data_IF_132866913425
#
_entry.id   IF_132866913425
#
_cell.length_a   1.000
_cell.length_b   1.000
_cell.length_c   1.000
_cell.angle_alpha   90.00
_cell.angle_beta   90.00
_cell.angle_gamma   90.00
#
_symmetry.space_group_name_H-M   'P 1'
#
loop_
_entity.id
_entity.type
_entity.pdbx_description
1 polymer ?
#
# COMPACT_ATOMS: atom_id res chain seq x y z
N UNK A 1 -13.26 -57.52 37.22
CA UNK A 1 -12.53 -57.45 36.25
C UNK A 1 -12.39 -56.22 35.41
N UNK A 2 -11.35 -55.58 35.89
CA UNK A 2 -11.34 -54.01 35.43
C UNK A 2 -10.98 -54.08 33.77
N UNK A 3 -12.04 -53.31 32.99
CA UNK A 3 -11.79 -52.86 31.79
C UNK A 3 -11.18 -52.46 31.21
N UNK A 4 -9.57 -52.71 30.52
CA UNK A 4 -8.74 -52.72 29.88
C UNK A 4 -9.26 -51.24 28.83
N UNK A 5 -8.46 -50.05 29.56
CA UNK A 5 -9.01 -48.44 28.57
C UNK A 5 -8.41 -48.97 27.22
N UNK A 6 -8.58 -48.12 26.50
CA UNK A 6 -8.68 -48.58 25.04
C UNK A 6 -7.18 -47.04 25.16
N UNK A 7 -6.33 -47.83 24.15
CA UNK A 7 -5.21 -46.70 23.89
C UNK A 7 -5.44 -45.29 23.09
N UNK A 8 -5.37 -44.37 24.05
CA UNK A 8 -5.72 -42.82 23.54
C UNK A 8 -6.74 -42.54 24.93
N UNK A 9 -7.75 -42.99 25.14
CA UNK A 9 -8.08 -42.41 26.16
C UNK A 9 -7.02 -41.11 27.54
N UNK A 10 -6.79 -40.60 27.27
CA UNK A 10 -5.75 -40.02 27.90
C UNK A 10 -5.89 -40.16 30.15
N UNK A 11 -5.04 -40.10 30.86
CA UNK A 11 -5.53 -40.34 31.77
C UNK A 11 -5.75 -38.89 32.58
N UNK A 12 -7.29 -39.47 33.12
CA UNK A 12 -8.23 -38.93 33.57
C UNK A 12 -8.60 -38.63 35.29
N UNK A 13 -8.12 -37.38 35.74
CA UNK A 13 -8.51 -37.23 37.53
C UNK A 13 -8.79 -36.17 37.46
N UNK A 14 -9.46 -36.30 39.21
CA UNK A 14 -10.19 -34.98 39.49
C UNK A 14 -8.86 -34.62 40.89
N UNK A 15 -8.54 -33.92 40.54
CA UNK A 15 -7.38 -33.00 41.42
C UNK A 15 -8.12 -32.60 42.73
N UNK A 16 -7.49 -32.56 43.84
CA UNK A 16 -7.42 -32.02 45.08
C UNK A 16 -7.92 -30.42 45.20
N UNK A 17 -7.71 -29.71 44.13
CA UNK A 17 -8.54 -28.26 44.18
C UNK A 17 -10.05 -28.18 43.13
N UNK A 18 -10.46 -29.83 43.36
CA UNK A 18 -11.78 -29.50 42.74
C UNK A 18 -11.72 -29.83 41.23
N UNK A 19 -10.72 -29.25 40.40
CA UNK A 19 -11.33 -29.21 38.83
C UNK A 19 -10.45 -30.80 38.80
N UNK A 20 -11.11 -31.08 36.84
CA UNK A 20 -10.79 -32.18 36.56
C UNK A 20 -9.11 -32.09 35.48
N UNK A 21 -8.76 -33.41 35.56
CA UNK A 21 -7.23 -33.13 34.78
C UNK A 21 -7.51 -33.78 33.96
N UNK A 22 -6.86 -33.93 32.59
CA UNK A 22 -6.80 -35.21 31.78
C UNK A 22 -5.20 -34.93 31.01
N UNK A 23 -4.29 -36.23 30.50
CA UNK A 23 -3.20 -35.84 30.46
C UNK A 23 -2.74 -36.93 28.83
N UNK A 24 -2.73 -36.15 28.14
CA UNK A 24 -2.18 -37.00 27.18
C UNK A 24 -0.90 -37.05 26.03
N UNK A 25 -0.43 -37.87 26.15
CA UNK A 25 0.89 -37.79 25.56
C UNK A 25 0.99 -37.25 24.34
N UNK A 26 1.53 -36.70 23.93
CA UNK A 26 1.55 -35.61 21.98
C UNK A 26 2.94 -35.95 21.57
N UNK A 27 3.78 -37.07 22.03
CA UNK A 27 5.52 -37.28 21.57
C UNK A 27 6.15 -37.60 22.44
N UNK A 28 7.31 -37.37 21.92
CA UNK A 28 8.83 -37.99 22.81
C UNK A 28 9.52 -36.46 23.23
N UNK A 29 10.09 -36.26 24.09
CA UNK A 29 11.67 -35.43 23.84
C UNK A 29 12.66 -35.69 23.40
N UNK A 30 13.77 -35.32 22.96
CA UNK A 30 14.75 -35.67 22.41
C UNK A 30 15.96 -36.56 23.06
N UNK A 31 15.18 -37.03 24.49
CA UNK A 31 15.93 -37.83 25.34
C UNK A 31 15.10 -38.96 25.65
N UNK A 32 13.98 -39.32 24.86
CA UNK A 32 13.33 -40.77 24.79
C UNK A 32 12.07 -40.78 25.52
N UNK A 33 12.34 -39.29 26.51
CA UNK A 33 10.77 -39.10 27.18
C UNK A 33 9.68 -39.02 26.76
N UNK A 34 7.97 -39.54 27.20
CA UNK A 34 7.28 -38.89 26.84
C UNK A 34 6.62 -37.54 27.20
N UNK A 35 6.78 -36.58 25.88
CA UNK A 35 5.60 -35.42 25.90
C UNK A 35 4.31 -35.69 26.02
N UNK A 36 3.88 -34.37 27.39
CA UNK A 36 2.37 -34.96 27.62
C UNK A 36 1.93 -33.31 27.81
N UNK A 37 1.14 -33.23 27.34
CA UNK A 37 -0.18 -32.13 27.97
C UNK A 37 -0.77 -32.35 28.08
N UNK A 38 -2.01 -31.35 28.70
CA UNK A 38 -2.07 -31.13 30.00
C UNK A 38 -3.91 -30.41 29.81
N UNK A 39 -4.58 -31.02 29.91
CA UNK A 39 -6.14 -30.24 29.93
C UNK A 39 -6.63 -29.86 31.41
N UNK A 40 -7.26 -28.71 31.65
CA UNK A 40 -8.02 -28.98 33.04
C UNK A 40 -10.00 -28.24 32.69
N UNK A 41 -10.70 -28.70 33.39
CA UNK A 41 -11.91 -28.12 33.54
C UNK A 41 -12.64 -28.29 35.01
N UNK A 42 -13.69 -27.56 35.01
CA UNK A 42 -14.73 -27.33 36.04
C UNK A 42 -15.35 -28.95 36.20
N UNK A 43 -15.41 -29.24 35.00
CA UNK A 43 -16.12 -30.53 34.79
C UNK A 43 -15.38 -31.98 33.67
N UNK A 44 -15.69 -33.06 34.40
CA UNK A 44 -15.08 -33.90 33.26
C UNK A 44 -15.84 -34.13 31.74
N UNK A 45 -16.88 -33.81 31.45
CA UNK A 45 -17.04 -33.46 30.14
C UNK A 45 -16.55 -32.40 28.65
N UNK A 46 -16.36 -31.64 30.23
CA UNK A 46 -15.43 -30.37 29.50
C UNK A 46 -13.87 -30.58 28.98
N UNK A 47 -13.35 -31.11 29.95
CA UNK A 47 -12.34 -32.02 29.76
C UNK A 47 -11.94 -32.46 28.86
N UNK A 48 -12.71 -33.21 28.82
CA UNK A 48 -12.94 -34.56 27.38
C UNK A 48 -13.24 -34.09 26.24
N UNK A 49 -14.08 -32.54 26.03
CA UNK A 49 -14.60 -32.07 24.96
C UNK A 49 -13.04 -31.16 24.24
N UNK A 50 -12.36 -30.85 25.31
CA UNK A 50 -10.77 -30.15 24.88
C UNK A 50 -9.80 -31.23 24.41
N UNK A 51 -9.42 -32.40 25.55
CA UNK A 51 -8.82 -33.22 24.70
C UNK A 51 -9.40 -34.26 23.22
N UNK A 52 -10.89 -34.10 23.11
CA UNK A 52 -11.69 -34.25 21.30
C UNK A 52 -11.02 -33.40 20.57
N UNK A 53 -11.22 -32.18 21.02
CA UNK A 53 -11.23 -30.95 20.08
C UNK A 53 -9.38 -30.96 19.83
N UNK A 54 -8.82 -30.99 20.53
CA UNK A 54 -6.91 -31.55 20.40
C UNK A 54 -6.80 -32.77 19.53
N UNK A 55 -7.26 -33.50 19.65
CA UNK A 55 -6.87 -35.16 19.09
C UNK A 55 -7.42 -34.74 17.38
N UNK A 56 -9.08 -34.24 17.27
CA UNK A 56 -9.52 -33.59 16.13
C UNK A 56 -8.58 -32.64 15.57
N UNK A 57 -7.95 -31.47 15.86
CA UNK A 57 -6.91 -30.52 15.77
C UNK A 57 -5.34 -31.68 14.52
N UNK A 58 -4.98 -32.57 15.57
CA UNK A 58 -3.99 -33.26 15.26
C UNK A 58 -3.90 -34.19 14.57
N UNK A 59 -5.37 -34.98 14.00
CA UNK A 59 -5.66 -35.62 12.95
C UNK A 59 -5.73 -35.13 11.71
N UNK A 60 -6.58 -33.57 11.52
CA UNK A 60 -6.35 -33.00 10.54
C UNK A 60 -5.29 -32.36 10.12
N UNK A 61 -3.84 -32.46 10.57
CA UNK A 61 -2.66 -32.60 10.40
C UNK A 61 -2.27 -30.79 10.97
N UNK A 62 -2.85 -30.60 11.95
CA UNK A 62 -2.15 -28.74 12.62
C UNK A 62 -0.71 -28.81 13.23
N UNK A 63 -0.65 -28.59 13.17
CA UNK A 63 0.68 -28.10 13.84
C UNK A 63 0.32 -28.07 15.69
N UNK A 64 1.69 -28.39 16.51
CA UNK A 64 1.32 -28.64 17.96
C UNK A 64 1.76 -27.36 18.22
N UNK A 65 2.10 -26.35 17.73
CA UNK A 65 2.90 -25.18 17.39
C UNK A 65 1.78 -24.35 18.38
N UNK A 66 1.81 -23.90 19.64
CA UNK A 66 1.08 -22.97 20.34
C UNK A 66 1.99 -21.96 20.48
N UNK A 67 1.66 -21.14 19.07
CA UNK A 67 2.52 -19.70 18.27
C UNK A 67 1.58 -18.62 19.05
N UNK A 68 2.01 -17.30 19.25
CA UNK A 68 1.19 -16.09 19.37
C UNK A 68 1.31 -15.43 18.15
N UNK A 69 0.13 -14.81 17.95
CA UNK A 69 0.25 -13.45 16.47
C UNK A 69 1.50 -12.99 16.11
N UNK A 70 2.41 -12.76 17.60
CA UNK A 70 3.38 -11.42 17.27
C UNK A 70 4.65 -12.25 17.46
N UNK A 71 4.82 -13.62 17.65
CA UNK A 71 5.59 -14.71 16.66
C UNK A 71 5.65 -14.85 15.55
N UNK A 72 4.21 -15.26 15.19
CA UNK A 72 3.93 -15.70 13.99
C UNK A 72 4.77 -14.55 12.94
N UNK A 73 3.72 -13.41 13.55
CA UNK A 73 3.93 -11.90 12.36
C UNK A 73 5.57 -11.92 12.36
N UNK A 74 6.28 -12.14 13.24
CA UNK A 74 7.90 -11.81 12.95
C UNK A 74 8.19 -12.67 11.95
N UNK A 75 8.15 -13.85 12.58
CA UNK A 75 8.84 -14.93 11.47
C UNK A 75 8.23 -14.92 10.02
N UNK A 76 7.21 -14.22 9.83
CA UNK A 76 6.96 -14.56 8.26
C UNK A 76 6.85 -12.91 7.45
N UNK A 77 7.23 -11.74 8.86
CA UNK A 77 7.97 -10.72 8.01
C UNK A 77 9.50 -10.95 8.21
N UNK A 78 10.19 -11.53 8.79
CA UNK A 78 11.67 -11.78 8.71
C UNK A 78 12.14 -12.23 7.21
N UNK A 79 11.18 -13.31 6.51
CA UNK A 79 11.25 -13.89 5.26
C UNK A 79 11.01 -12.28 3.99
N UNK A 80 10.77 -11.60 4.22
CA UNK A 80 10.94 -10.54 3.42
C UNK A 80 12.14 -9.13 3.10
N UNK A 81 13.05 -9.52 4.27
CA UNK A 81 13.95 -8.55 4.34
C UNK A 81 14.81 -9.48 3.01
N UNK A 82 15.19 -8.34 2.14
CA UNK A 82 15.61 -8.34 0.60
C UNK A 82 14.74 -8.12 -0.27
N UNK A 83 13.73 -9.17 -0.10
CA UNK A 83 12.64 -9.32 -1.18
C UNK A 83 12.17 -8.74 -1.48
N UNK A 84 11.64 -7.34 -0.80
CA UNK A 84 11.09 -6.16 -1.20
C UNK A 84 11.87 -4.77 -0.63
N UNK A 85 11.05 -3.76 -1.63
CA UNK A 85 12.29 -2.38 -1.26
C UNK A 85 11.96 -1.74 -0.24
N UNK A 86 13.01 -0.91 -0.01
CA UNK A 86 13.25 -0.59 1.44
C UNK A 86 11.97 0.09 2.31
N UNK A 87 11.49 0.99 1.36
CA UNK A 87 10.39 1.64 1.47
C UNK A 87 9.19 0.88 2.15
N UNK A 88 8.95 -0.23 1.16
CA UNK A 88 7.72 -1.14 1.13
C UNK A 88 8.30 -1.85 2.51
N UNK A 89 9.33 -2.19 3.03
CA UNK A 89 10.25 -3.25 4.10
C UNK A 89 9.29 -2.24 5.57
N UNK A 90 9.39 -0.67 5.18
CA UNK A 90 9.10 -0.09 6.75
C UNK A 90 7.70 0.14 6.82
N UNK A 91 7.04 0.34 5.61
CA UNK A 91 5.60 0.46 5.35
C UNK A 91 5.10 -1.06 6.19
N UNK A 92 5.78 -2.15 6.10
CA UNK A 92 5.28 -3.71 6.28
C UNK A 92 5.72 -3.73 7.87
N UNK A 93 6.42 -3.01 8.82
CA UNK A 93 6.87 -3.26 9.84
C UNK A 93 6.12 -2.26 10.50
N UNK A 94 5.76 -1.08 10.00
CA UNK A 94 4.81 -0.35 10.58
C UNK A 94 3.46 -0.98 10.92
N UNK A 95 2.97 -1.36 9.98
CA UNK A 95 1.41 -2.33 9.64
C UNK A 95 1.47 -3.46 10.92
N UNK A 96 2.83 -4.23 10.62
CA UNK A 96 2.29 -5.26 11.36
C UNK A 96 2.86 -4.62 13.36
N UNK A 97 3.03 -3.64 13.49
CA UNK A 97 3.26 -3.21 14.78
C UNK A 97 1.59 -2.63 15.07
N UNK A 98 0.87 -2.23 14.14
CA UNK A 98 -0.07 -1.94 14.66
C UNK A 98 -1.03 -3.08 14.70
N UNK A 99 -0.76 -4.34 13.79
CA UNK A 99 -1.02 -5.42 14.16
C UNK A 99 -1.19 -5.94 15.75
N UNK A 100 0.19 -5.98 15.69
CA UNK A 100 0.80 -6.41 16.94
C UNK A 100 0.03 -6.16 18.72
N UNK A 101 -0.14 -4.78 18.26
CA UNK A 101 -0.46 -3.57 19.53
C UNK A 101 -2.34 -4.29 20.12
N UNK A 102 -2.65 -5.55 19.14
CA UNK A 102 -4.27 -5.95 19.11
C UNK A 102 -4.17 -7.13 19.57
N UNK A 103 -3.60 -7.99 18.65
CA UNK A 103 -3.28 -9.04 18.88
C UNK A 103 -1.96 -9.97 19.11
N UNK A 104 -1.00 -9.32 19.10
CA UNK A 104 0.05 -9.90 19.36
C UNK A 104 0.54 -11.02 20.53
N UNK A 105 -0.71 -10.69 21.75
CA UNK A 105 -0.77 -11.92 22.50
C UNK A 105 -1.67 -13.47 22.34
N UNK A 106 -2.36 -12.86 21.48
CA UNK A 106 -3.69 -13.83 21.02
C UNK A 106 -2.62 -15.20 20.55
N UNK A 107 -3.25 -16.14 20.95
CA UNK A 107 -2.71 -17.55 20.22
C UNK A 107 -3.48 -17.48 18.79
N UNK A 108 -2.77 -18.16 17.72
CA UNK A 108 -3.08 -17.92 16.29
C UNK A 108 -4.66 -18.41 15.76
N UNK A 109 -4.36 -19.78 16.63
CA UNK A 109 -5.90 -20.29 16.79
C UNK A 109 -6.97 -19.67 17.64
N UNK A 110 -7.00 -18.97 18.39
CA UNK A 110 -8.13 -18.25 18.79
C UNK A 110 -8.36 -17.14 18.92
N UNK A 111 -7.67 -16.53 17.24
CA UNK A 111 -8.29 -15.50 16.44
C UNK A 111 -9.47 -15.98 15.58
N UNK A 112 -10.98 -15.04 15.99
CA UNK A 112 -11.25 -15.40 15.11
C UNK A 112 -12.06 -14.40 14.41
N UNK A 113 -13.23 -14.61 13.17
CA UNK A 113 -13.88 -13.44 12.88
C UNK A 113 -14.26 -12.36 13.34
N UNK A 114 -14.80 -12.31 14.38
CA UNK A 114 -15.34 -11.29 15.08
C UNK A 114 -14.31 -10.26 15.94
N UNK A 115 -13.08 -10.85 16.28
CA UNK A 115 -11.84 -10.13 16.90
C UNK A 115 -11.31 -9.39 15.39
N UNK A 116 -11.19 -9.59 14.06
CA UNK A 116 -10.93 -9.27 13.07
C UNK A 116 -11.86 -7.64 12.93
N UNK A 117 -13.03 -8.19 12.94
CA UNK A 117 -13.84 -7.43 12.77
C UNK A 117 -13.76 -6.23 13.91
N UNK A 118 -13.83 -6.31 15.02
CA UNK A 118 -13.22 -5.48 16.23
C UNK A 118 -12.37 -4.81 15.75
N UNK A 119 -10.90 -5.11 15.27
CA UNK A 119 -10.00 -4.41 15.25
C UNK A 119 -10.45 -3.38 14.50
N UNK A 120 -11.02 -3.47 12.84
CA UNK A 120 -11.00 -3.34 11.99
C UNK A 120 -11.84 -1.85 12.35
N UNK A 121 -13.43 -2.07 12.96
CA UNK A 121 -13.52 -0.88 13.65
C UNK A 121 -13.51 -0.03 14.56
N UNK A 122 -12.21 -0.70 15.24
CA UNK A 122 -11.90 0.03 16.52
C UNK A 122 -11.10 1.53 16.07
N UNK A 123 -10.07 0.77 14.26
CA UNK A 123 -9.07 1.35 14.14
C UNK A 123 -10.18 2.74 13.37
N UNK A 124 -11.15 2.32 12.49
CA UNK A 124 -12.17 3.13 11.94
C UNK A 124 -12.12 4.08 12.52
N UNK A 125 -13.00 4.03 13.94
CA UNK A 125 -13.51 4.82 15.23
C UNK A 125 -12.06 5.34 16.11
N UNK A 126 -10.95 4.96 15.57
CA UNK A 126 -9.72 5.90 16.00
C UNK A 126 -9.58 7.19 14.69
N UNK A 127 -10.33 7.56 13.60
CA UNK A 127 -10.12 8.13 12.66
C UNK A 127 -9.39 7.64 11.51
N UNK A 128 -8.70 6.46 11.24
CA UNK A 128 -8.18 5.64 10.30
C UNK A 128 -9.17 5.95 9.10
N UNK A 129 -8.87 6.67 7.63
CA UNK A 129 -9.46 6.32 6.59
C UNK A 129 -9.63 5.04 6.26
N UNK A 130 -10.75 4.95 5.75
CA UNK A 130 -10.77 3.35 5.47
C UNK A 130 -9.76 2.92 4.09
N UNK A 131 -9.67 2.71 3.39
CA UNK A 131 -8.03 2.63 2.67
C UNK A 131 -7.09 2.00 3.61
N UNK A 132 -6.30 2.79 4.49
CA UNK A 132 -5.58 2.47 5.32
C UNK A 132 -6.00 0.92 6.20
N UNK A 133 -7.15 1.45 6.82
CA UNK A 133 -8.07 0.28 7.29
C UNK A 133 -7.88 -1.13 6.86
N UNK A 134 -8.08 -0.70 5.48
CA UNK A 134 -7.97 -2.28 3.89
C UNK A 134 -6.62 -2.46 3.83
N UNK A 135 -5.67 -1.61 3.94
CA UNK A 135 -3.97 -2.11 4.13
C UNK A 135 -4.13 -3.08 5.57
N UNK A 136 -4.96 -2.84 6.49
CA UNK A 136 -4.36 -3.72 7.66
C UNK A 136 -5.00 -4.86 7.83
N UNK A 137 -6.02 -5.05 7.06
CA UNK A 137 -6.89 -6.02 7.09
C UNK A 137 -6.38 -6.94 6.04
N UNK A 138 -5.35 -6.18 4.66
CA UNK A 138 -4.73 -6.93 3.79
C UNK A 138 -3.94 -7.58 4.01
N UNK A 139 -2.79 -6.99 4.86
CA UNK A 139 -1.89 -7.43 5.64
C UNK A 139 -2.05 -8.85 6.76
N UNK A 140 -3.11 -8.65 7.27
CA UNK A 140 -3.45 -9.49 8.20
C UNK A 140 -4.24 -10.43 7.32
N UNK A 141 -4.70 -10.41 6.26
CA UNK A 141 -4.96 -11.57 5.24
C UNK A 141 -3.58 -12.37 5.01
N UNK A 142 -2.73 -11.74 5.06
CA UNK A 142 -1.31 -12.26 4.24
C UNK A 142 -0.77 -13.31 5.47
N UNK A 143 -0.61 -12.65 6.61
CA UNK A 143 0.02 -13.63 7.90
C UNK A 143 -0.87 -14.60 7.94
N UNK A 144 -2.28 -14.58 8.37
CA UNK A 144 -3.16 -15.84 8.47
C UNK A 144 -3.22 -16.74 7.41
N UNK A 145 -3.42 -16.37 6.16
CA UNK A 145 -3.16 -16.98 4.82
C UNK A 145 -1.99 -18.21 5.11
N UNK A 146 -0.58 -17.18 5.07
CA UNK A 146 0.76 -18.06 5.50
C UNK A 146 0.67 -19.23 6.58
N UNK A 147 -0.31 -19.03 7.92
CA UNK A 147 -0.38 -19.77 9.23
C UNK A 147 -1.00 -20.94 8.11
N UNK A 148 -2.47 -20.70 7.78
CA UNK A 148 -3.16 -21.85 6.80
C UNK A 148 -2.12 -22.59 6.61
N UNK A 149 -1.69 -22.06 5.66
CA UNK A 149 -0.45 -23.06 4.36
C UNK A 149 1.02 -23.61 5.17
N UNK A 150 1.02 -23.00 6.51
CA UNK A 150 1.66 -23.88 7.41
C UNK A 150 0.74 -24.83 8.33
N UNK A 151 -0.15 -25.08 8.43
CA UNK A 151 -1.22 -25.94 9.07
C UNK A 151 -1.00 -25.40 10.68
N UNK A 152 -0.78 -24.30 11.13
CA UNK A 152 -1.04 -23.56 12.54
C UNK A 152 -1.96 -22.70 12.67
N UNK A 153 -3.26 -22.77 11.40
CA UNK A 153 -4.46 -22.62 11.85
C UNK A 153 -5.60 -23.53 10.93
N UNK A 154 -6.31 -23.92 11.08
CA UNK A 154 -7.25 -24.56 10.04
C UNK A 154 -7.92 -23.79 8.77
N UNK A 155 -8.66 -22.30 9.02
CA UNK A 155 -8.85 -21.74 8.30
C UNK A 155 -8.44 -20.01 8.99
N UNK A 156 -8.17 -18.98 7.63
CA UNK A 156 -7.83 -17.87 7.84
C UNK A 156 -8.85 -17.16 8.29
N UNK A 157 -8.84 -16.74 9.34
CA UNK A 157 -10.42 -16.13 9.87
C UNK A 157 -10.70 -14.82 8.84
N UNK A 158 -9.58 -13.89 8.57
CA UNK A 158 -10.03 -12.89 7.97
C UNK A 158 -10.86 -13.06 6.40
N UNK A 159 -11.05 -14.37 6.36
CA UNK A 159 -11.65 -14.63 5.15
C UNK A 159 -13.24 -14.35 5.30
N UNK A 160 -13.42 -14.80 6.97
CA UNK A 160 -15.05 -14.89 7.06
C UNK A 160 -15.40 -13.37 8.08
N UNK A 161 -14.77 -12.87 8.09
CA UNK A 161 -14.87 -10.79 8.55
C UNK A 161 -14.94 -9.80 7.65
N UNK A 162 -15.86 -9.53 8.24
CA UNK A 162 -16.97 -8.85 7.30
C UNK A 162 -16.23 -7.77 6.70
N UNK A 163 -15.95 -7.41 5.31
CA UNK A 163 -15.60 -6.11 4.81
C UNK A 163 -16.06 -4.90 5.37
N UNK A 164 -15.38 -3.91 5.63
CA UNK A 164 -15.94 -2.45 6.22
C UNK A 164 -16.44 -2.35 5.14
N UNK A 165 -17.88 -1.47 5.08
CA UNK A 165 -18.43 -0.64 3.37
C UNK A 165 -17.14 0.41 3.46
N UNK A 166 -17.03 0.44 2.43
CA UNK A 166 -16.43 1.72 1.64
C UNK A 166 -17.17 2.89 1.85
N UNK A 167 -16.44 4.08 2.69
CA UNK A 167 -17.71 5.51 2.71
C UNK A 167 -18.13 5.80 1.42
N UNK A 168 -19.21 6.03 1.72
CA UNK A 168 -20.21 5.97 0.52
C UNK A 168 -19.33 6.95 -0.71
N UNK A 169 -18.80 7.96 -0.21
CA UNK A 169 -17.95 8.64 -1.15
C UNK A 169 -16.40 8.51 -1.25
N UNK A 170 -16.09 8.03 -1.82
CA UNK A 170 -14.32 8.27 -2.45
C UNK A 170 -14.46 9.12 -2.85
N UNK A 171 -13.89 10.66 -2.13
CA UNK A 171 -13.78 10.94 -2.93
C UNK A 171 -12.45 11.26 -4.05
N UNK A 172 -13.08 11.62 -5.52
CA UNK A 172 -12.38 11.59 -6.34
C UNK A 172 -10.99 12.32 -6.43
N UNK A 173 -10.25 11.77 -7.26
CA UNK A 173 -8.55 12.30 -6.70
C UNK A 173 -8.94 13.18 -7.08
N UNK A 174 -8.41 14.78 -6.72
CA UNK A 174 -8.94 15.77 -7.17
C UNK A 174 -7.90 16.28 -8.02
N UNK A 175 -7.90 16.80 -9.57
CA UNK A 175 -7.35 17.59 -10.15
C UNK A 175 -7.67 19.17 -10.03
N UNK A 176 -6.72 19.64 -11.08
CA UNK A 176 -7.06 21.02 -11.29
C UNK A 176 -7.97 21.58 -11.84
N UNK A 177 -8.69 21.94 -12.06
CA UNK A 177 -9.53 22.76 -13.26
C UNK A 177 -8.78 23.30 -14.15
N UNK A 178 -9.39 23.49 -15.21
CA UNK A 178 -8.54 24.25 -16.62
C UNK A 178 -8.35 25.55 -16.15
N UNK A 179 -9.03 26.17 -15.43
CA UNK A 179 -8.88 27.85 -14.73
C UNK A 179 -8.03 27.84 -13.45
N UNK A 180 -7.77 26.85 -13.02
CA UNK A 180 -6.57 26.51 -11.87
C UNK A 180 -5.72 26.25 -12.45
N UNK A 181 -5.46 25.61 -13.43
CA UNK A 181 -4.06 25.73 -14.20
C UNK A 181 -3.50 26.76 -15.28
N UNK A 182 -4.62 27.37 -15.16
CA UNK A 182 -4.43 28.77 -16.23
C UNK A 182 -3.58 30.02 -15.34
N UNK A 183 -4.72 29.73 -14.18
CA UNK A 183 -4.12 30.66 -12.57
C UNK A 183 -2.35 29.99 -12.49
N UNK A 184 -2.64 29.14 -12.36
CA UNK A 184 -1.20 28.39 -11.93
C UNK A 184 0.29 28.78 -13.48
N UNK A 185 -0.22 28.74 -14.19
CA UNK A 185 0.74 29.32 -15.50
C UNK A 185 1.07 30.81 -15.24
N UNK A 186 0.00 31.57 -15.22
CA UNK A 186 0.10 32.77 -15.11
C UNK A 186 0.91 32.91 -14.09
N UNK A 187 0.38 32.84 -12.73
CA UNK A 187 0.89 33.26 -11.08
C UNK A 187 1.78 32.82 -10.22
N UNK A 188 1.90 31.47 -10.39
CA UNK A 188 3.29 30.83 -9.75
C UNK A 188 4.75 31.62 -9.95
N UNK A 189 5.29 31.64 -8.78
CA UNK A 189 6.55 32.78 -8.52
C UNK A 189 7.69 31.78 -10.37
N UNK A 190 8.40 32.34 -10.18
CA UNK A 190 9.15 32.64 -11.37
C UNK A 190 10.92 31.64 -11.13
N UNK A 191 10.90 31.93 -9.83
CA UNK A 191 11.32 30.64 -9.05
C UNK A 191 11.57 29.17 -9.49
N UNK A 192 12.71 28.56 -9.07
CA UNK A 192 12.80 26.93 -9.26
C UNK A 192 11.37 26.33 -9.26
N UNK A 193 10.70 26.30 -7.62
CA UNK A 193 9.99 26.18 -7.36
C UNK A 193 8.68 26.19 -7.84
N UNK A 194 8.44 27.51 -8.31
CA UNK A 194 7.34 27.86 -9.66
C UNK A 194 7.27 27.04 -11.20
N UNK A 195 8.76 26.60 -11.61
CA UNK A 195 9.16 26.45 -12.49
C UNK A 195 9.05 24.95 -12.91
N UNK A 196 9.34 24.03 -11.68
CA UNK A 196 8.87 22.70 -11.45
C UNK A 196 7.43 22.31 -11.35
N UNK A 197 6.59 22.96 -10.75
CA UNK A 197 5.22 22.81 -10.67
C UNK A 197 4.78 22.93 -12.15
N UNK A 198 5.13 23.87 -13.04
CA UNK A 198 4.61 24.34 -14.19
C UNK A 198 5.23 22.38 -15.27
N UNK A 199 6.30 22.72 -14.78
CA UNK A 199 6.82 20.47 -15.49
C UNK A 199 6.15 19.97 -15.26
N UNK A 200 5.52 19.91 -13.78
CA UNK A 200 4.51 18.66 -13.63
C UNK A 200 3.47 18.81 -14.13
N UNK A 201 2.67 19.84 -14.20
CA UNK A 201 1.60 20.21 -14.77
C UNK A 201 1.83 19.68 -16.77
N UNK A 202 2.50 19.91 -17.25
CA UNK A 202 3.32 19.80 -18.22
C UNK A 202 3.39 18.22 -19.10
N UNK A 203 3.87 17.84 -18.20
CA UNK A 203 4.61 16.29 -18.48
C UNK A 203 3.78 15.00 -17.60
N UNK A 204 3.26 15.43 -16.77
CA UNK A 204 2.63 14.31 -15.63
C UNK A 204 3.38 13.71 -14.75
N UNK A 205 4.69 13.75 -14.70
CA UNK A 205 6.12 13.08 -14.43
C UNK A 205 5.45 13.26 -12.87
N UNK A 206 6.35 12.04 -12.09
CA UNK A 206 6.29 11.90 -10.75
C UNK A 206 7.12 12.68 -9.86
N UNK A 207 6.29 13.76 -8.64
CA UNK A 207 7.35 14.30 -8.03
C UNK A 207 8.87 13.73 -8.05
N UNK A 208 8.64 12.50 -7.46
CA UNK A 208 10.20 11.92 -7.20
C UNK A 208 11.16 11.93 -8.77
N UNK A 209 10.65 11.62 -9.43
CA UNK A 209 11.21 11.70 -10.98
C UNK A 209 11.51 13.01 -11.16
N UNK A 210 11.13 13.84 -10.98
CA UNK A 210 11.47 15.48 -11.35
C UNK A 210 13.03 16.16 -10.10
N UNK A 211 12.72 15.05 -8.96
CA UNK A 211 13.84 15.46 -8.19
C UNK A 211 14.52 15.09 -8.41
N UNK A 212 14.92 13.50 -8.64
CA UNK A 212 16.18 13.20 -9.19
C UNK A 212 16.59 13.68 -10.80
N UNK A 213 16.03 14.22 -11.52
CA UNK A 213 16.63 14.88 -13.03
C UNK A 213 17.81 15.48 -12.59
N UNK A 214 18.98 15.06 -12.96
CA UNK A 214 20.46 15.74 -13.81
C UNK A 214 20.34 16.47 -15.21
N UNK A 215 21.15 17.12 -15.16
CA UNK A 215 21.00 18.27 -16.35
C UNK A 215 21.56 17.27 -17.51
N UNK A 216 22.27 16.08 -17.41
CA UNK A 216 21.77 15.51 -18.86
C UNK A 216 20.09 14.51 -19.30
N UNK A 217 19.67 14.73 -18.37
CA UNK A 217 17.97 13.99 -18.46
C UNK A 217 17.60 14.82 -19.50
N UNK A 218 17.51 15.90 -19.28
CA UNK A 218 17.34 16.93 -20.28
C UNK A 218 17.46 17.48 -21.49
N UNK A 219 17.00 17.73 -22.38
CA UNK A 219 17.42 18.18 -23.90
C UNK A 219 17.57 19.48 -24.10
N UNK A 220 18.53 19.91 -24.19
CA UNK A 220 19.35 21.44 -24.61
C UNK A 220 18.20 22.06 -24.53
N UNK A 221 17.24 21.74 -25.51
CA UNK A 221 15.90 22.88 -26.29
C UNK A 221 15.04 22.34 -25.69
N UNK A 222 15.13 21.91 -24.69
CA UNK A 222 13.92 21.76 -23.50
C UNK A 222 12.63 20.49 -24.13
N UNK A 223 13.05 19.81 -24.85
CA UNK A 223 12.13 19.62 -26.32
C UNK A 223 11.78 17.96 -25.46
N UNK A 224 12.36 16.90 -24.58
CA UNK A 224 12.44 15.77 -23.79
C UNK A 224 13.46 16.06 -22.65
N UNK A 225 12.47 15.24 -21.63
CA UNK A 225 12.82 14.93 -20.72
C UNK A 225 13.07 13.41 -20.35
N UNK A 226 13.79 12.78 -20.02
CA UNK A 226 14.31 11.21 -19.78
C UNK A 226 13.94 10.95 -18.61
N UNK A 227 13.12 10.23 -18.10
CA UNK A 227 12.97 9.50 -16.94
C UNK A 227 13.93 8.69 -16.47
N UNK A 228 14.57 8.18 -16.15
CA UNK A 228 15.95 7.38 -15.96
C UNK A 228 15.78 6.72 -14.15
N UNK A 229 15.34 7.71 -13.46
CA UNK A 229 15.74 7.25 -12.10
C UNK A 229 14.82 7.72 -11.40
N UNK A 230 14.34 7.77 -10.30
CA UNK A 230 13.34 8.63 -8.82
C UNK A 230 13.97 8.33 -7.91
N UNK A 231 14.06 9.42 -6.86
CA UNK A 231 14.36 10.01 -5.27
C UNK A 231 13.17 8.67 -4.11
N UNK A 232 14.62 8.04 -4.01
CA UNK A 232 13.41 6.69 -2.76
C UNK A 232 13.85 7.89 -1.20
N UNK A 233 13.08 7.92 -0.36
CA UNK A 233 12.98 8.25 1.01
C UNK A 233 12.42 7.19 1.65
N UNK A 234 13.74 7.04 2.57
CA UNK A 234 13.25 6.02 3.82
C UNK A 234 13.68 6.49 5.26
N UNK A 235 13.28 6.60 6.10
CA UNK A 235 13.17 7.18 7.62
C UNK A 235 14.13 8.49 7.42
N UNK A 236 13.62 9.64 6.91
CA UNK A 236 14.12 10.95 6.27
C UNK A 236 15.75 11.20 5.28
N UNK A 237 15.86 9.73 5.14
CA UNK A 237 17.36 9.28 4.18
C UNK A 237 16.97 9.30 3.00
N UNK A 238 17.29 10.52 1.90
CA UNK A 238 17.23 10.22 0.69
C UNK A 238 18.42 9.56 -0.32
N UNK A 239 17.90 8.97 -1.28
CA UNK A 239 18.64 8.06 -2.38
C UNK A 239 17.62 8.11 -3.36
N UNK A 240 18.82 7.70 -4.28
CA UNK A 240 18.55 7.54 -5.97
C UNK A 240 18.35 5.98 -6.53
N UNK A 241 17.66 6.02 -7.12
CA UNK A 241 17.29 4.73 -7.58
C UNK A 241 16.58 4.30 -8.80
N UNK A 242 16.31 3.13 -9.59
CA UNK A 242 15.21 3.27 -10.51
C UNK A 242 14.05 3.33 -10.01
N UNK A 243 13.26 3.75 -10.88
CA UNK A 243 11.75 3.93 -10.81
C UNK A 243 11.27 2.91 -10.65
N UNK A 244 9.89 2.60 -10.15
CA UNK A 244 9.57 1.96 -9.57
C UNK A 244 8.80 0.49 -9.71
N UNK A 245 8.99 0.90 -11.38
CA UNK A 245 8.55 -0.31 -12.65
C UNK A 245 9.54 0.18 -13.44
N UNK A 246 9.80 -0.95 -14.50
CA UNK A 246 10.04 -0.71 -15.75
C UNK A 246 9.73 0.29 -16.73
N UNK A 247 8.56 0.20 -16.39
CA UNK A 247 7.66 0.93 -17.46
C UNK A 247 7.68 2.58 -17.28
N UNK A 248 8.48 2.82 -16.11
CA UNK A 248 8.34 3.97 -15.91
C UNK A 248 9.64 4.58 -16.08
N UNK A 249 10.59 4.12 -17.04
CA UNK A 249 12.02 4.38 -17.34
C UNK A 249 11.07 4.91 -19.21
N UNK A 250 11.62 6.08 -19.04
CA UNK A 250 10.58 6.40 -20.42
C UNK A 250 11.12 8.17 -20.89
N UNK A 251 10.67 8.45 -21.97
CA UNK A 251 11.12 9.90 -22.88
C UNK A 251 9.63 10.40 -22.65
N UNK A 252 9.69 11.59 -22.52
CA UNK A 252 8.16 12.82 -21.94
C UNK A 252 8.82 13.54 -23.19
N UNK A 253 8.07 13.99 -24.37
CA UNK A 253 8.15 15.13 -25.57
C UNK A 253 7.06 16.03 -24.50
N UNK A 254 8.31 17.43 -24.69
CA UNK A 254 7.51 18.44 -23.46
C UNK A 254 6.78 19.43 -24.45
N UNK A 255 5.50 20.30 -24.36
CA UNK A 255 4.80 20.70 -24.82
C UNK A 255 5.58 22.17 -25.22
N UNK A 256 5.36 23.38 -25.96
CA UNK A 256 6.89 23.88 -26.74
C UNK A 256 6.47 25.33 -25.38
N UNK A 257 5.18 25.68 -24.75
CA UNK A 257 5.07 26.12 -23.90
C UNK A 257 5.35 25.82 -22.80
N UNK A 258 6.02 24.68 -22.33
CA UNK A 258 6.72 24.14 -21.25
C UNK A 258 7.92 24.41 -21.52
N UNK A 259 9.08 24.67 -22.53
CA UNK A 259 10.23 24.50 -22.74
C UNK A 259 10.95 25.13 -21.71
N UNK A 260 10.81 26.41 -22.34
CA UNK A 260 11.22 27.50 -21.63
C UNK A 260 11.45 27.10 -19.89
N UNK A 261 10.19 27.06 -19.07
CA UNK A 261 10.44 25.98 -17.59
C UNK A 261 11.33 25.74 -17.59
N UNK A 262 11.62 24.43 -18.73
CA UNK A 262 12.63 23.10 -18.15
C UNK A 262 13.51 23.39 -18.46
N UNK A 263 13.98 24.63 -19.56
CA UNK A 263 15.34 25.07 -19.76
C UNK A 263 15.85 25.85 -18.57
N UNK A 264 14.94 27.01 -18.42
CA UNK A 264 14.91 27.66 -17.05
C UNK A 264 15.46 26.83 -16.08
N UNK A 265 14.68 25.55 -15.35
CA UNK A 265 14.73 24.97 -14.62
C UNK A 265 16.11 24.26 -14.52
N UNK A 266 16.59 23.36 -15.92
CA UNK A 266 17.76 23.07 -16.20
C UNK A 266 19.12 24.18 -15.88
N UNK A 267 18.88 25.43 -16.11
CA UNK A 267 19.63 26.19 -15.69
C UNK A 267 20.34 26.62 -14.39
N UNK A 268 19.24 26.26 -13.62
CA UNK A 268 19.65 26.50 -12.12
C UNK A 268 19.98 24.65 -11.28
N UNK A 269 20.32 24.23 -12.38
CA UNK A 269 21.15 22.94 -11.59
C UNK A 269 21.91 23.03 -10.65
N UNK A 270 22.05 22.22 -9.07
CA UNK A 270 23.67 22.09 -8.57
C UNK A 270 24.47 21.54 -9.49
N UNK A 271 25.45 21.06 -9.09
CA UNK A 271 26.40 20.13 -10.07
C UNK A 271 25.71 18.78 -10.07
N UNK A 272 25.51 18.41 -9.61
CA UNK A 272 24.86 16.58 -10.16
C UNK A 272 23.84 16.81 -10.62
N UNK A 273 22.47 17.26 -9.87
CA UNK A 273 21.08 17.11 -9.82
C UNK A 273 20.64 18.65 -10.12
N UNK A 274 19.76 18.83 -10.76
CA UNK A 274 18.94 19.99 -11.23
C UNK A 274 18.53 20.04 -9.71
N UNK A 275 17.96 18.95 -8.89
CA UNK A 275 16.92 19.83 -7.96
C UNK A 275 18.38 19.01 -6.01
N UNK A 276 19.07 20.00 -6.52
CA UNK A 276 20.35 19.44 -5.64
C UNK A 276 20.17 20.18 -4.52
N UNK A 277 20.31 19.48 -3.41
CA UNK A 277 20.16 20.50 -1.39
C UNK A 277 21.60 21.06 -1.72
N UNK A 278 21.27 22.62 -1.35
CA UNK A 278 22.05 23.58 -0.93
C UNK A 278 23.27 23.02 0.26
N UNK A 279 22.95 21.83 0.87
CA UNK A 279 23.79 21.62 2.31
C UNK A 279 24.51 20.03 1.65
N UNK A 280 24.60 19.56 1.08
CA UNK A 280 24.50 17.96 0.56
C UNK A 280 24.85 17.68 -1.26
N UNK A 281 25.87 16.89 -1.39
CA UNK A 281 25.27 16.68 -3.18
C UNK A 281 24.39 15.94 -3.10
N UNK A 282 23.17 16.04 -2.78
CA UNK A 282 22.22 15.02 -3.03
C UNK A 282 21.05 15.97 -3.67
N UNK A 283 20.09 14.83 -3.84
CA UNK A 283 18.87 15.81 -4.26
C UNK A 283 17.86 15.95 -3.25
N UNK A 284 17.17 16.98 -3.38
CA UNK A 284 16.40 17.49 -2.27
C UNK A 284 15.61 16.81 -1.64
N UNK A 285 15.22 17.14 -0.36
CA UNK A 285 14.06 15.62 0.02
C UNK A 285 12.70 16.22 -0.70
N UNK A 286 11.96 14.90 -0.75
CA UNK A 286 10.72 15.08 -1.39
C UNK A 286 9.68 15.86 -0.32
N UNK A 287 9.94 15.37 1.14
CA UNK A 287 9.14 16.88 1.76
C UNK A 287 9.06 18.19 1.59
N UNK A 288 10.51 18.25 2.19
CA UNK A 288 11.20 19.83 1.59
C UNK A 288 10.26 20.03 -0.07
N UNK A 289 10.33 19.41 -0.57
CA UNK A 289 9.42 19.88 -1.81
C UNK A 289 8.02 20.21 -1.33
N UNK A 290 7.46 18.93 -0.78
CA UNK A 290 6.16 19.60 -0.96
C UNK A 290 5.75 20.28 -0.27
N UNK A 291 6.49 21.09 1.10
CA UNK A 291 6.10 22.18 1.86
C UNK A 291 6.38 23.31 0.66
N UNK A 292 7.48 23.73 0.06
CA UNK A 292 7.34 24.80 -0.88
C UNK A 292 6.69 25.10 -1.51
N UNK A 293 6.10 23.34 -2.24
CA UNK A 293 5.12 23.06 -3.46
C UNK A 293 3.81 24.09 -2.89
N UNK A 294 3.51 23.52 -1.79
CA UNK A 294 2.28 24.04 -0.92
C UNK A 294 2.10 25.38 -0.90
N UNK A 295 3.32 25.92 -0.46
CA UNK A 295 3.62 27.57 -0.30
C UNK A 295 3.14 27.98 -1.57
N UNK A 296 3.75 27.86 -2.69
CA UNK A 296 3.99 28.32 -3.85
C UNK A 296 2.04 28.00 -4.74
N UNK A 297 1.51 26.93 -3.89
CA UNK A 297 0.22 26.87 -4.57
C UNK A 297 -0.78 27.72 -3.59
N UNK A 298 -0.97 28.27 -2.45
CA UNK A 298 -1.16 28.81 -1.67
C UNK A 298 -0.98 30.40 -1.79
N UNK A 299 0.25 31.07 -2.48
CA UNK A 299 0.28 32.06 -3.44
C UNK A 299 -0.88 32.72 -4.02
N UNK A 300 -0.92 31.96 -5.26
CA UNK A 300 -1.74 31.71 -6.09
C UNK A 300 -3.38 31.94 -5.98
N UNK A 301 -4.15 33.11 -5.93
CA UNK A 301 -5.70 33.07 -5.57
C UNK A 301 -6.80 32.30 -6.48
N UNK A 302 -7.68 31.77 -6.08
CA UNK A 302 -8.55 30.81 -6.27
C UNK A 302 -8.03 29.42 -6.91
N UNK A 303 -6.94 29.15 -6.65
CA UNK A 303 -6.56 27.78 -6.63
C UNK A 303 -6.45 27.00 -5.46
N UNK A 304 -7.16 25.72 -5.55
CA UNK A 304 -7.07 25.15 -4.51
C UNK A 304 -5.82 24.11 -3.91
N UNK A 305 -5.89 23.40 -2.63
CA UNK A 305 -4.38 23.32 -2.24
C UNK A 305 -4.39 21.83 -2.62
N UNK A 306 -3.80 21.55 -3.76
CA UNK A 306 -3.58 19.83 -3.88
C UNK A 306 -2.25 19.62 -3.61
N UNK A 307 -2.21 18.57 -3.85
CA UNK A 307 -0.98 17.83 -3.52
C UNK A 307 -0.27 17.66 -4.96
N UNK A 308 1.63 17.53 -5.29
CA UNK A 308 2.24 17.40 -6.19
C UNK A 308 1.47 16.25 -6.91
N UNK A 309 1.16 14.80 -6.52
CA UNK A 309 0.40 13.63 -7.13
C UNK A 309 -0.60 14.63 -7.76
N UNK A 310 -1.20 15.30 -7.42
CA UNK A 310 -2.83 15.86 -8.89
C UNK A 310 -2.32 17.00 -9.79
N UNK A 311 -0.92 17.22 -10.26
CA UNK A 311 -0.54 17.64 -11.26
C UNK A 311 -0.34 16.43 -12.08
N UNK A 312 -0.61 15.31 -11.96
CA UNK A 312 -0.24 14.32 -12.61
C UNK A 312 -1.40 13.70 -13.09
N UNK A 313 -2.68 13.65 -12.02
CA UNK A 313 -3.97 13.08 -12.07
C UNK A 313 -4.86 14.56 -13.11
N UNK A 314 -4.33 15.59 -13.31
CA UNK A 314 -4.49 16.87 -14.12
C UNK A 314 -4.22 16.57 -15.14
N UNK A 315 -2.90 15.96 -15.80
CA UNK A 315 -2.42 15.41 -16.86
C UNK A 315 -2.72 14.78 -17.48
N UNK A 316 -3.19 13.60 -16.86
CA UNK A 316 -4.37 12.74 -17.35
C UNK A 316 -5.73 12.75 -17.86
N UNK A 317 -6.45 13.55 -16.68
CA UNK A 317 -7.58 14.25 -17.23
C UNK A 317 -7.65 14.74 -18.39
N UNK A 318 -7.03 15.88 -18.36
CA UNK A 318 -7.04 16.91 -19.76
C UNK A 318 -6.54 15.95 -21.07
N UNK A 319 -5.51 15.19 -20.99
CA UNK A 319 -5.34 14.10 -22.16
C UNK A 319 -6.31 13.66 -22.50
N UNK A 320 -7.31 12.67 -21.57
CA UNK A 320 -8.50 12.01 -21.13
C UNK A 320 -9.61 12.78 -22.09
N UNK A 321 -9.62 13.99 -21.74
CA UNK A 321 -10.72 14.87 -22.34
C UNK A 321 -9.89 15.65 -23.53
N UNK A 322 -9.10 15.96 -24.43
CA UNK A 322 -8.71 16.15 -25.09
C UNK A 322 -8.78 14.06 -26.48
N UNK A 323 -9.75 13.24 -26.00
CA UNK A 323 -10.03 12.17 -26.64
C UNK A 323 -8.51 11.15 -26.82
N UNK A 324 -7.30 11.51 -25.95
CA UNK A 324 -6.05 11.09 -26.53
C UNK A 324 -6.64 9.59 -26.01
N UNK A 325 -6.09 8.59 -26.72
CA UNK A 325 -6.07 7.08 -26.38
C UNK A 325 -5.61 6.53 -25.30
N UNK A 326 -5.85 5.63 -24.43
CA UNK A 326 -5.98 5.73 -22.99
C UNK A 326 -4.06 4.78 -23.00
N UNK A 327 -4.02 4.36 -24.10
CA UNK A 327 -2.26 3.96 -24.16
C UNK A 327 -1.24 4.71 -24.26
N UNK A 328 -1.93 5.56 -25.32
CA UNK A 328 -0.78 6.41 -25.32
C UNK A 328 -0.71 7.47 -23.99
N UNK A 329 -1.59 7.35 -23.10
CA UNK A 329 -1.68 8.51 -21.78
C UNK A 329 -0.34 7.93 -20.87
N UNK A 330 -0.84 5.98 -20.68
CA UNK A 330 -0.34 5.07 -19.97
C UNK A 330 1.48 5.35 -20.26
N UNK A 331 1.57 5.47 -21.87
CA UNK A 331 3.20 5.80 -22.20
C UNK A 331 4.07 6.92 -21.63
N UNK A 332 3.04 8.02 -21.84
CA UNK A 332 3.72 9.28 -21.55
C UNK A 332 3.84 9.05 -19.99
N UNK A 333 2.77 8.44 -18.99
CA UNK A 333 3.09 8.76 -17.44
C UNK A 333 3.76 7.33 -16.94
N UNK A 334 3.96 6.48 -17.83
CA UNK A 334 4.44 5.39 -17.51
C UNK A 334 4.06 4.50 -15.63
N UNK A 335 3.07 4.23 -16.51
CA UNK A 335 2.18 3.43 -15.36
C UNK A 335 1.76 2.02 -15.90
N UNK A 336 2.02 0.77 -15.64
CA UNK A 336 1.35 -0.76 -15.92
C UNK A 336 -0.23 -0.87 -15.69
N UNK A 337 -0.51 0.05 -14.95
CA UNK A 337 -1.96 -0.35 -14.91
C UNK A 337 -2.60 1.09 -14.55
N UNK A 338 -3.67 2.07 -15.06
CA UNK A 338 -4.06 3.28 -14.68
C UNK A 338 -5.53 2.60 -13.88
N UNK A 339 -5.23 2.73 -12.71
CA UNK A 339 -6.31 2.54 -11.58
C UNK A 339 -7.51 3.09 -12.19
N UNK A 340 -8.93 2.64 -12.87
CA UNK A 340 -9.70 2.88 -13.73
C UNK A 340 -10.79 3.01 -12.45
N UNK A 341 -10.71 3.61 -10.97
CA UNK A 341 -11.64 4.47 -10.56
C UNK A 341 -12.83 5.06 -11.17
N UNK A 342 -13.91 5.17 -11.24
CA UNK A 342 -14.93 5.49 -11.29
C UNK A 342 -14.79 7.57 -11.72
N UNK A 343 -13.99 8.30 -11.15
CA UNK A 343 -13.86 9.24 -11.86
C UNK A 343 -13.55 9.64 -12.98
N UNK A 344 -13.03 8.44 -14.06
CA UNK A 344 -13.28 8.68 -15.42
C UNK A 344 -14.56 8.35 -16.16
N UNK A 345 -15.36 7.86 -15.38
CA UNK A 345 -16.66 7.84 -15.93
C UNK A 345 -17.53 9.51 -16.27
N UNK A 346 -17.23 10.34 -15.86
CA UNK A 346 -17.30 11.81 -16.21
C UNK A 346 -17.00 11.50 -17.35
N UNK A 347 -15.69 11.73 -17.45
CA UNK A 347 -14.51 12.13 -18.46
C UNK A 347 -15.19 11.28 -19.81
N UNK A 348 -15.06 10.08 -19.53
CA UNK A 348 -15.63 8.90 -20.62
C UNK A 348 -16.76 9.78 -21.25
N UNK A 349 -17.44 10.29 -20.77
CA UNK A 349 -18.89 10.40 -21.62
C UNK A 349 -18.57 12.06 -22.31
N UNK A 350 -17.78 12.60 -22.07
CA UNK A 350 -17.58 13.88 -22.85
C UNK A 350 -16.49 13.14 -24.18
N UNK A 351 -15.62 12.29 -23.91
CA UNK A 351 -15.07 11.55 -25.05
C UNK A 351 -15.71 11.03 -25.75
N UNK A 352 -16.82 9.98 -25.18
CA UNK A 352 -18.12 9.30 -26.00
C UNK A 352 -18.78 10.55 -27.08
N UNK A 353 -19.22 11.28 -26.21
CA UNK A 353 -20.29 12.52 -27.12
C UNK A 353 -19.58 13.32 -28.60
N UNK A 354 -18.18 13.59 -28.03
CA UNK A 354 -17.43 14.05 -28.91
C UNK A 354 -16.67 13.18 -29.70
N UNK A 355 -16.92 11.60 -29.71
CA UNK A 355 -16.49 10.39 -30.60
C UNK A 355 -17.31 10.63 -31.20
N UNK A 356 -18.98 10.66 -30.57
CA UNK A 356 -20.32 10.25 -32.02
C UNK A 356 -20.30 11.54 -32.68
N UNK A 357 -19.89 12.89 -32.06
CA UNK A 357 -20.07 13.97 -33.39
C UNK A 357 -19.16 13.89 -34.14
N UNK A 358 -18.05 13.18 -34.17
CA UNK A 358 -17.33 12.96 -35.24
C UNK A 358 -17.48 11.67 -36.15
N UNK A 359 -18.24 10.90 -35.57
CA UNK A 359 -18.78 10.39 -36.44
C UNK A 359 -20.34 11.02 -37.75
N UNK A 360 -20.97 12.25 -36.85
CA UNK A 360 -21.97 12.98 -37.91
C UNK A 360 -21.15 13.66 -38.97
N UNK A 361 -19.80 13.80 -39.12
CA UNK A 361 -18.82 14.38 -40.04
C UNK A 361 -18.97 13.07 -41.01
N UNK A 362 -18.92 12.19 -41.17
CA UNK A 362 -18.99 10.95 -41.78
C UNK A 362 -20.17 10.79 -42.52
N UNK A 363 -21.57 11.22 -42.26
CA UNK A 363 -22.91 10.63 -42.22
C UNK A 363 -23.87 11.98 -42.63
N UNK A 364 -23.07 12.74 -43.35
CA UNK A 364 -23.46 13.87 -43.91
C UNK A 364 -23.46 14.02 -45.10
N UNK A 365 -24.32 13.33 -46.21
CA UNK A 365 -24.55 13.64 -47.20
C UNK A 365 -24.81 14.82 -47.75
N UNK A 366 -23.53 15.15 -48.80
CA UNK A 366 -23.75 16.33 -49.64
C UNK A 366 -24.73 16.00 -50.36
#
# INVERSE_FOLDING_TARGET
MSKRRSNGDGLLRKRSDGRWESRLTIGLHPDGKPKYKYFYGATQKAVKEQVKNYQDDLDDGLSESDICFQEWSKIWFDGYQGQVSAVTYESYKYTIRVLDRFFGKMMLRDIKAYHVEKFLQKEKNNGRASSSVAKLRGMMYQIMNKAEANDLIRKNPVRFADKMRRDAMVKPKDSFTEEEVQALMEHLPTDKIGMGIRVLLGTGMRCQELLALEPMHVESDGSVIHVRQAVKQVKGTVSIGPPKTHDSIRDIPIPTEIRPYVIAMRSMSGETYIWQSERVNRPINPSNFRDKFKAAISSVEGVRLLTPHSTRHTYVSQLQAQGVAIETIQALVGHAEIDMTEHYLHVQNKVKENAVEKLDALFKVS
#
